data_IF_641577022024
#
_entry.id   IF_641577022024
#
_cell.length_a   1.000
_cell.length_b   1.000
_cell.length_c   1.000
_cell.angle_alpha   90.00
_cell.angle_beta   90.00
_cell.angle_gamma   90.00
#
_symmetry.space_group_name_H-M   'P 1'
#
loop_
_entity.id
_entity.type
_entity.pdbx_description
1 polymer ?
#
# COMPACT_ATOMS: atom_id res chain seq x y z
N UNK A 1 -19.01 -29.03 6.37
CA UNK A 1 -17.12 -29.09 5.64
C UNK A 1 -17.50 -28.54 4.45
N UNK A 2 -18.29 -29.12 3.75
CA UNK A 2 -18.30 -29.03 1.88
C UNK A 2 -18.64 -27.55 1.55
N UNK A 3 -19.75 -26.44 2.20
CA UNK A 3 -19.50 -25.37 1.54
C UNK A 3 -18.26 -24.96 1.35
N UNK A 4 -16.93 -25.04 1.70
CA UNK A 4 -15.82 -24.63 1.60
C UNK A 4 -14.65 -25.15 0.74
N UNK A 5 -15.29 -26.57 0.54
CA UNK A 5 -14.62 -27.43 -0.47
C UNK A 5 -14.66 -26.68 -2.16
N UNK A 6 -15.45 -26.13 -2.80
CA UNK A 6 -15.84 -25.48 -3.68
C UNK A 6 -14.55 -24.35 -4.15
N UNK A 7 -13.69 -23.76 -2.72
CA UNK A 7 -12.86 -22.32 -2.72
C UNK A 7 -11.76 -23.04 -3.22
N UNK A 8 -11.33 -24.28 -2.70
CA UNK A 8 -10.49 -25.26 -2.74
C UNK A 8 -10.18 -26.37 -4.49
N UNK A 9 -10.52 -26.58 -5.08
CA UNK A 9 -10.80 -27.33 -6.36
C UNK A 9 -9.53 -26.95 -7.03
N UNK A 10 -8.80 -25.68 -6.77
CA UNK A 10 -7.17 -25.65 -7.92
C UNK A 10 -6.07 -26.53 -6.51
N UNK A 11 -7.01 -26.69 -5.36
CA UNK A 11 -5.66 -27.56 -4.41
C UNK A 11 -5.83 -28.61 -4.55
N UNK A 12 -6.44 -29.71 -4.57
CA UNK A 12 -7.17 -31.08 -4.53
C UNK A 12 -5.55 -31.84 -5.62
N UNK A 13 -5.49 -31.25 -6.27
CA UNK A 13 -4.36 -31.44 -7.40
C UNK A 13 -2.87 -31.64 -6.78
N UNK A 14 -2.50 -30.69 -5.87
CA UNK A 14 -1.06 -30.48 -4.83
C UNK A 14 -1.08 -31.60 -4.06
N UNK A 15 -2.06 -32.03 -3.39
CA UNK A 15 -1.94 -32.75 -2.14
C UNK A 15 -1.07 -33.82 -1.98
N UNK A 16 -0.97 -34.28 -3.03
CA UNK A 16 0.70 -35.56 -3.55
C UNK A 16 1.99 -34.95 -2.98
N UNK A 17 2.27 -33.27 -3.44
CA UNK A 17 3.64 -32.64 -3.36
C UNK A 17 3.48 -32.18 -2.01
N UNK A 18 2.33 -31.21 -1.60
CA UNK A 18 2.11 -30.81 -0.66
C UNK A 18 1.00 -31.68 0.92
N UNK A 19 1.46 -32.44 0.89
CA UNK A 19 0.74 -33.20 1.68
C UNK A 19 -0.21 -32.04 2.79
N UNK A 20 -1.42 -32.33 2.97
CA UNK A 20 -2.05 -31.46 3.60
C UNK A 20 -2.53 -30.21 3.87
N UNK A 21 -2.09 -29.68 2.57
CA UNK A 21 -2.56 -28.32 2.00
C UNK A 21 -3.81 -28.45 1.38
N UNK A 22 -4.61 -29.38 1.22
CA UNK A 22 -5.91 -29.33 0.84
C UNK A 22 -7.13 -28.92 2.51
N UNK A 23 -6.33 -29.99 3.40
CA UNK A 23 -7.12 -29.71 4.26
C UNK A 23 -6.69 -28.17 5.21
N UNK A 24 -5.79 -27.65 5.10
CA UNK A 24 -5.39 -26.07 5.08
C UNK A 24 -6.05 -24.82 4.51
N UNK A 25 -6.31 -25.40 3.10
CA UNK A 25 -7.29 -24.68 2.29
C UNK A 25 -9.03 -24.61 3.19
N UNK A 26 -9.41 -25.78 3.42
CA UNK A 26 -10.53 -26.08 3.60
C UNK A 26 -10.63 -25.28 5.26
N UNK A 27 -9.87 -25.18 6.40
CA UNK A 27 -9.65 -24.16 7.60
C UNK A 27 -9.62 -22.85 7.34
N UNK A 28 -8.37 -22.83 6.04
CA UNK A 28 -8.59 -21.04 5.96
C UNK A 28 -9.69 -20.83 5.60
N UNK A 29 -10.24 -21.14 4.61
CA UNK A 29 -11.68 -20.92 3.58
C UNK A 29 -12.91 -20.67 4.92
N UNK A 30 -13.07 -21.37 5.92
CA UNK A 30 -13.51 -21.56 6.78
C UNK A 30 -13.29 -20.40 7.75
N UNK A 31 -11.83 -19.97 8.44
CA UNK A 31 -11.42 -19.20 9.37
C UNK A 31 -11.55 -17.52 8.54
N UNK A 32 -11.38 -17.14 7.34
CA UNK A 32 -11.33 -16.89 6.55
C UNK A 32 -12.62 -15.72 6.66
N UNK A 33 -14.14 -16.85 6.32
CA UNK A 33 -15.42 -16.11 6.43
C UNK A 33 -15.80 -16.09 7.59
N UNK A 34 -15.56 -16.97 9.03
CA UNK A 34 -15.89 -16.44 9.88
C UNK A 34 -15.81 -15.56 10.71
N UNK A 35 -14.60 -14.83 10.21
CA UNK A 35 -13.76 -13.63 10.60
C UNK A 35 -14.00 -12.42 10.21
N UNK A 36 -14.82 -12.00 8.69
CA UNK A 36 -14.93 -11.43 7.95
C UNK A 36 -16.07 -11.02 8.25
N UNK A 37 -17.17 -12.23 8.46
CA UNK A 37 -18.37 -12.38 8.83
C UNK A 37 -18.84 -11.49 10.20
N UNK A 38 -17.74 -11.27 11.07
CA UNK A 38 -17.68 -10.72 12.36
C UNK A 38 -18.68 -9.06 11.78
N UNK A 39 -19.54 -8.61 12.45
CA UNK A 39 -20.54 -7.25 12.04
C UNK A 39 -19.73 -5.97 12.90
N UNK A 40 -18.87 -6.24 14.39
CA UNK A 40 -18.29 -5.31 14.70
C UNK A 40 -16.80 -5.18 14.12
N UNK A 41 -16.69 -3.93 14.19
CA UNK A 41 -15.70 -3.62 13.29
C UNK A 41 -14.01 -3.62 13.93
N UNK A 42 -14.55 -3.62 15.22
CA UNK A 42 -13.15 -3.84 16.28
C UNK A 42 -12.73 -4.97 16.35
N UNK A 43 -13.53 -5.92 16.61
CA UNK A 43 -13.42 -7.43 16.53
C UNK A 43 -12.95 -8.25 15.31
N UNK A 44 -13.30 -7.78 14.55
CA UNK A 44 -13.41 -8.18 13.16
C UNK A 44 -12.15 -7.64 12.84
N UNK A 45 -11.50 -6.46 12.91
CA UNK A 45 -9.99 -6.07 12.78
C UNK A 45 -9.01 -7.09 13.41
N UNK A 46 -9.53 -7.53 14.82
CA UNK A 46 -8.84 -8.23 15.97
C UNK A 46 -9.03 -9.30 15.31
N UNK A 47 -10.08 -10.27 14.63
CA UNK A 47 -10.04 -11.27 14.34
C UNK A 47 -8.98 -11.45 13.05
N UNK A 48 -8.98 -10.51 12.32
CA UNK A 48 -8.06 -10.84 11.11
C UNK A 48 -6.80 -10.68 11.55
N UNK A 49 -6.17 -9.83 12.23
CA UNK A 49 -4.96 -10.29 12.39
C UNK A 49 -4.69 -11.74 13.10
N UNK A 50 -5.46 -12.16 14.04
CA UNK A 50 -5.16 -13.33 14.29
C UNK A 50 -5.32 -14.28 13.57
N UNK A 51 -5.99 -14.24 12.41
CA UNK A 51 -6.24 -15.60 11.10
C UNK A 51 -5.20 -15.10 10.53
N UNK A 52 -4.52 -14.02 9.93
CA UNK A 52 -3.28 -13.79 9.44
C UNK A 52 -1.91 -14.72 9.77
N UNK A 53 -1.56 -14.34 11.36
CA UNK A 53 -0.58 -15.34 12.28
C UNK A 53 -1.25 -16.26 11.97
N UNK A 54 -2.02 -17.04 11.75
CA UNK A 54 -2.98 -18.30 12.12
C UNK A 54 -2.54 -19.07 11.19
N UNK A 55 -2.86 -17.95 9.72
CA UNK A 55 -2.40 -18.69 8.32
C UNK A 55 -1.11 -19.37 8.59
N UNK A 56 0.28 -18.31 8.53
CA UNK A 56 1.78 -18.15 8.77
C UNK A 56 2.13 -19.67 9.42
N UNK A 57 1.33 -19.79 10.85
CA UNK A 57 1.69 -21.01 11.81
C UNK A 57 1.73 -22.17 10.73
N UNK A 58 0.25 -22.22 10.09
CA UNK A 58 -0.08 -23.39 9.50
C UNK A 58 1.06 -23.79 8.25
N UNK A 59 1.48 -22.70 7.75
CA UNK A 59 2.00 -22.33 6.33
C UNK A 59 3.48 -23.54 7.01
N UNK A 60 4.21 -22.71 8.13
CA UNK A 60 5.39 -23.27 8.64
C UNK A 60 5.21 -24.93 9.10
N UNK A 61 3.93 -25.46 9.47
CA UNK A 61 3.87 -26.84 9.82
C UNK A 61 4.02 -27.65 8.99
N UNK A 62 4.13 -27.22 7.45
CA UNK A 62 3.91 -27.76 6.02
C UNK A 62 5.23 -28.20 5.93
N UNK A 63 6.10 -28.78 5.91
CA UNK A 63 7.46 -29.21 5.87
C UNK A 63 7.55 -28.70 4.02
N UNK A 64 7.13 -29.28 3.12
CA UNK A 64 7.29 -28.89 1.76
C UNK A 64 7.13 -27.35 1.21
N UNK A 65 5.93 -26.48 2.11
CA UNK A 65 5.72 -24.90 2.12
C UNK A 65 7.21 -24.53 2.35
N UNK A 66 7.25 -24.97 3.79
CA UNK A 66 8.56 -24.02 4.74
C UNK A 66 9.84 -24.11 4.12
N UNK A 67 9.93 -25.57 3.30
CA UNK A 67 11.51 -25.85 2.58
C UNK A 67 12.05 -24.98 1.18
N UNK A 68 10.59 -24.39 1.08
CA UNK A 68 10.60 -24.03 -0.46
C UNK A 68 9.46 -22.37 -0.01
N UNK A 69 9.85 -21.18 1.39
CA UNK A 69 8.57 -20.63 1.51
C UNK A 69 9.10 -19.48 0.22
N UNK A 70 7.92 -19.28 -0.66
CA UNK A 70 8.07 -18.48 -2.17
C UNK A 70 7.06 -18.06 -2.17
N UNK A 71 6.39 -17.26 -2.94
CA UNK A 71 4.76 -16.68 -3.83
C UNK A 71 5.19 -17.51 -4.49
N UNK A 72 6.17 -17.99 -5.23
CA UNK A 72 6.29 -19.00 -6.27
C UNK A 72 5.82 -20.18 -6.38
N UNK A 73 5.68 -20.58 -5.10
CA UNK A 73 5.58 -21.76 -4.44
C UNK A 73 3.86 -22.21 -4.89
N UNK A 74 3.27 -23.14 -5.68
CA UNK A 74 2.28 -23.92 -6.40
C UNK A 74 1.22 -23.30 -5.23
N UNK A 75 1.29 -23.98 -4.19
CA UNK A 75 0.59 -24.08 -2.94
C UNK A 75 0.48 -22.80 -2.31
N UNK A 76 0.88 -22.03 -2.37
CA UNK A 76 0.81 -21.05 -1.63
C UNK A 76 0.32 -19.76 -2.54
N UNK A 77 0.29 -19.93 -4.01
CA UNK A 77 -0.07 -18.88 -5.36
C UNK A 77 -1.18 -19.31 -5.37
N UNK A 78 -2.03 -20.89 -5.24
CA UNK A 78 -3.62 -21.60 -4.71
C UNK A 78 -4.17 -21.03 -3.86
N UNK A 79 -3.31 -20.99 -2.69
CA UNK A 79 -4.12 -20.66 -1.36
C UNK A 79 -4.68 -18.98 -0.99
N UNK A 80 -3.14 -17.74 -1.88
CA UNK A 80 -3.42 -16.68 -2.06
C UNK A 80 -4.70 -16.85 -2.98
N UNK A 81 -5.18 -17.34 -3.77
CA UNK A 81 -6.07 -17.18 -5.18
C UNK A 81 -7.21 -17.68 -3.99
N UNK A 82 -7.41 -18.17 -2.95
CA UNK A 82 -8.34 -18.63 -2.52
C UNK A 82 -9.13 -17.34 -1.43
N UNK A 83 -8.11 -16.96 -0.65
CA UNK A 83 -8.13 -16.05 0.16
C UNK A 83 -8.72 -14.81 -0.70
N UNK A 84 -7.89 -14.48 -1.77
CA UNK A 84 -8.68 -13.10 -2.45
C UNK A 84 -10.31 -13.11 -3.05
N UNK A 85 -10.95 -14.73 -3.77
CA UNK A 85 -11.52 -15.08 -4.16
C UNK A 85 -12.68 -14.72 -3.01
N UNK A 86 -12.45 -15.42 -2.03
CA UNK A 86 -13.19 -15.31 -1.02
C UNK A 86 -13.83 -13.74 -0.36
N UNK A 87 -12.39 -12.82 -0.21
CA UNK A 87 -12.90 -11.54 -0.11
C UNK A 87 -13.29 -10.51 -0.68
N UNK A 88 -13.04 -10.70 -2.38
CA UNK A 88 -13.51 -9.68 -2.95
C UNK A 88 -14.86 -10.40 -3.50
N UNK A 89 -15.53 -11.61 -3.67
CA UNK A 89 -16.49 -11.78 -3.90
C UNK A 89 -17.47 -11.66 -2.73
N UNK A 90 -16.95 -12.14 -1.58
CA UNK A 90 -17.97 -12.44 -0.50
C UNK A 90 -18.14 -11.39 0.57
N UNK A 91 -16.82 -10.34 0.61
CA UNK A 91 -16.69 -9.59 1.98
C UNK A 91 -16.31 -8.16 1.45
N UNK A 92 -16.26 -7.80 0.53
CA UNK A 92 -15.28 -6.58 0.08
C UNK A 92 -14.34 -6.10 0.89
N UNK A 93 -15.23 -4.91 1.94
CA UNK A 93 -15.13 -4.10 2.68
C UNK A 93 -14.20 -4.92 3.98
N UNK A 94 -14.74 -5.68 4.32
CA UNK A 94 -14.59 -6.57 5.46
C UNK A 94 -13.85 -7.70 5.00
N UNK A 95 -13.06 -7.95 4.40
CA UNK A 95 -12.59 -9.24 4.06
C UNK A 95 -10.83 -8.97 4.75
N UNK A 96 -10.61 -10.34 5.33
CA UNK A 96 -9.11 -10.41 5.65
C UNK A 96 -7.80 -10.61 4.52
N UNK A 97 -6.99 -9.81 4.09
CA UNK A 97 -5.98 -10.10 3.42
C UNK A 97 -5.07 -10.82 3.68
N UNK A 98 -4.26 -11.61 3.29
CA UNK A 98 -2.80 -12.13 3.58
C UNK A 98 -1.85 -12.20 2.37
N UNK A 99 -1.09 -11.39 2.95
CA UNK A 99 0.30 -11.42 1.70
C UNK A 99 1.08 -13.04 1.84
N UNK A 100 1.30 -13.48 0.55
CA UNK A 100 2.02 -14.50 0.52
C UNK A 100 3.80 -14.36 -0.12
N UNK A 101 3.79 -12.65 -0.08
CA UNK A 101 5.26 -12.55 -1.37
C UNK A 101 6.10 -11.73 0.63
N UNK A 102 6.55 -12.90 0.80
CA UNK A 102 7.67 -12.56 2.05
C UNK A 102 8.41 -13.83 2.44
N UNK A 103 9.61 -13.27 2.87
CA UNK A 103 10.48 -14.87 3.46
C UNK A 103 10.12 -15.33 4.81
N UNK A 104 10.21 -16.34 5.72
CA UNK A 104 10.14 -16.64 6.62
C UNK A 104 10.99 -16.25 7.85
N UNK A 105 11.77 -15.40 7.83
CA UNK A 105 12.30 -14.68 8.51
C UNK A 105 11.56 -12.87 8.57
N UNK A 106 11.35 -12.42 7.49
CA UNK A 106 10.53 -11.03 7.42
C UNK A 106 9.12 -11.42 8.25
N UNK A 107 8.19 -12.45 8.29
CA UNK A 107 7.66 -13.02 8.70
C UNK A 107 7.27 -12.76 10.18
N UNK A 108 8.71 -13.87 10.72
CA UNK A 108 9.15 -13.58 11.89
C UNK A 108 9.43 -12.61 12.33
N UNK A 109 10.02 -11.44 12.40
CA UNK A 109 10.03 -9.92 12.10
C UNK A 109 8.10 -9.07 12.32
N UNK A 110 7.62 -9.37 11.37
CA UNK A 110 6.35 -8.78 11.52
C UNK A 110 6.03 -9.41 12.51
N UNK A 111 5.59 -10.35 13.12
CA UNK A 111 5.44 -11.08 14.39
C UNK A 111 5.51 -10.58 15.85
N UNK A 112 7.16 -10.30 15.64
CA UNK A 112 7.58 -9.57 16.83
C UNK A 112 7.37 -7.69 17.02
N UNK A 113 6.97 -7.05 15.65
CA UNK A 113 6.05 -6.08 15.80
C UNK A 113 5.02 -5.72 16.26
N UNK A 114 4.11 -7.05 15.34
CA UNK A 114 2.61 -6.66 15.75
C UNK A 114 2.09 -7.23 16.89
N UNK A 115 3.00 -8.06 17.40
CA UNK A 115 3.41 -8.47 18.93
C UNK A 115 3.59 -7.43 19.73
N UNK A 116 4.52 -6.69 19.72
CA UNK A 116 4.63 -5.52 20.02
C UNK A 116 3.86 -4.20 20.06
N UNK A 117 3.14 -4.00 19.09
CA UNK A 117 1.86 -2.88 18.75
C UNK A 117 0.67 -3.44 19.82
N UNK A 118 0.73 -4.55 20.03
CA UNK A 118 -1.15 -5.05 20.42
C UNK A 118 -0.86 -4.84 21.72
N UNK A 119 0.55 -5.18 22.30
CA UNK A 119 0.57 -5.35 23.69
C UNK A 119 1.02 -3.74 24.66
N UNK A 120 1.34 -3.00 23.56
CA UNK A 120 2.07 -1.81 23.71
C UNK A 120 1.16 -0.66 24.93
N UNK A 121 -0.22 -0.53 24.67
CA UNK A 121 -0.78 -0.14 25.45
C UNK A 121 -0.97 -0.57 26.52
N UNK A 122 -1.62 -2.21 26.94
CA UNK A 122 -1.63 -3.03 28.40
C UNK A 122 0.21 -2.60 28.74
N UNK A 123 0.90 -2.61 27.92
CA UNK A 123 2.12 -2.98 28.78
C UNK A 123 2.15 -1.64 30.04
N UNK A 124 1.92 -0.08 28.86
CA UNK A 124 1.92 1.27 29.93
C UNK A 124 0.55 1.41 30.76
N UNK A 125 -0.66 0.88 30.72
CA UNK A 125 -1.40 0.81 31.32
C UNK A 125 -2.24 -0.53 31.75
N UNK A 126 -1.25 -1.31 32.90
CA UNK A 126 -1.96 -2.05 33.47
C UNK A 126 -3.33 -3.07 33.67
N UNK A 127 -4.15 -1.60 33.93
CA UNK A 127 -5.50 -1.47 34.59
C UNK A 127 -6.31 -1.54 33.45
N UNK A 128 -5.89 -1.54 32.33
CA UNK A 128 -6.79 -1.91 31.35
C UNK A 128 -6.79 -3.66 30.39
N UNK A 129 -6.63 -4.53 31.60
CA UNK A 129 -6.19 -6.02 30.68
C UNK A 129 -6.23 -6.90 32.12
N UNK A 130 -7.02 -7.99 31.87
CA UNK A 130 -6.63 -9.04 33.14
C UNK A 130 -6.43 -9.96 32.63
N UNK A 131 -5.54 -10.24 31.48
CA UNK A 131 -4.75 -11.11 30.78
C UNK A 131 -3.43 -10.85 31.01
N UNK A 132 -2.32 -11.41 32.77
CA UNK A 132 -0.97 -10.43 33.15
C UNK A 132 0.01 -11.11 32.68
N UNK A 133 -0.11 -12.53 31.61
CA UNK A 133 1.11 -13.14 30.89
C UNK A 133 1.54 -12.65 29.69
N UNK A 134 0.37 -12.37 28.82
CA UNK A 134 1.06 -11.68 27.21
C UNK A 134 1.32 -10.26 27.55
N UNK A 135 1.11 -9.54 28.63
CA UNK A 135 1.00 -8.10 28.13
C UNK A 135 1.90 -7.15 28.85
N UNK A 136 3.30 -7.91 29.39
CA UNK A 136 4.31 -7.38 29.46
C UNK A 136 5.21 -7.75 28.39
N UNK A 137 5.66 -6.47 27.89
CA UNK A 137 7.16 -6.23 27.16
C UNK A 137 8.41 -6.19 28.01
N UNK A 138 8.95 -6.81 27.61
CA UNK A 138 10.40 -6.86 28.84
C UNK A 138 11.82 -6.22 28.16
N UNK A 139 12.08 -5.32 28.77
CA UNK A 139 12.96 -4.42 28.46
C UNK A 139 14.32 -5.07 27.71
N UNK A 140 14.75 -6.41 27.82
CA UNK A 140 15.83 -7.08 26.59
C UNK A 140 15.22 -7.53 25.70
N UNK A 141 14.17 -7.23 25.19
CA UNK A 141 13.12 -7.67 24.15
C UNK A 141 13.42 -6.20 22.71
N UNK A 142 12.98 -5.06 23.66
CA UNK A 142 12.88 -3.67 23.02
C UNK A 142 14.28 -3.20 22.28
N UNK A 143 15.39 -3.56 22.25
CA UNK A 143 16.64 -3.29 21.35
C UNK A 143 16.34 -4.07 20.05
N UNK A 144 15.33 -5.25 19.95
CA UNK A 144 15.46 -6.38 18.32
C UNK A 144 13.75 -5.25 18.11
N UNK A 145 13.12 -4.85 19.00
CA UNK A 145 12.11 -4.26 18.28
C UNK A 145 12.51 -2.55 17.76
N UNK A 146 13.50 -2.29 18.41
CA UNK A 146 14.10 -1.08 18.06
C UNK A 146 14.75 -0.84 16.89
N UNK A 147 15.40 -1.76 16.25
CA UNK A 147 16.01 -2.19 15.10
C UNK A 147 14.82 -2.54 13.95
N UNK A 148 13.97 -3.27 14.58
CA UNK A 148 13.33 -3.88 13.38
C UNK A 148 12.14 -2.27 13.33
N UNK A 149 11.73 -1.76 14.26
CA UNK A 149 10.91 -0.25 13.88
C UNK A 149 11.73 0.23 12.96
N UNK A 150 12.95 0.86 12.76
CA UNK A 150 13.61 1.45 11.99
C UNK A 150 13.82 1.28 10.72
N UNK A 151 13.72 -0.64 10.73
CA UNK A 151 13.89 -1.28 9.44
C UNK A 151 12.54 -0.97 8.49
N UNK A 152 11.51 -0.99 9.38
CA UNK A 152 10.31 -0.70 8.53
C UNK A 152 9.42 0.68 8.72
N UNK A 153 9.54 1.25 9.07
CA UNK A 153 9.53 2.77 9.75
C UNK A 153 9.69 3.31 8.22
N UNK A 154 10.62 3.67 7.80
CA UNK A 154 10.54 4.06 6.25
C UNK A 154 10.26 3.22 4.90
N UNK A 155 9.76 2.28 5.61
CA UNK A 155 9.11 1.03 4.00
C UNK A 155 7.67 1.56 4.23
N UNK A 156 7.02 1.46 5.45
CA UNK A 156 5.56 1.18 6.01
C UNK A 156 5.14 2.65 6.06
N UNK A 157 5.72 3.40 6.50
CA UNK A 157 4.78 5.15 6.81
C UNK A 157 5.30 6.26 6.20
N UNK A 158 4.93 6.90 5.07
CA UNK A 158 4.90 8.17 4.32
C UNK A 158 4.41 9.52 5.06
N UNK A 159 5.22 10.18 5.67
CA UNK A 159 4.76 11.53 6.51
C UNK A 159 4.69 12.70 5.73
N UNK A 160 3.51 13.50 6.01
CA UNK A 160 3.40 14.60 5.12
C UNK A 160 3.40 15.69 6.22
N UNK A 161 3.66 16.70 5.56
CA UNK A 161 4.30 18.24 6.38
C UNK A 161 2.97 19.09 6.83
N UNK A 162 1.84 18.49 6.89
CA UNK A 162 0.53 19.09 7.53
C UNK A 162 0.33 17.97 8.84
N UNK A 163 0.83 16.76 9.23
CA UNK A 163 1.31 15.95 9.75
C UNK A 163 0.70 14.53 9.94
N UNK A 164 -0.07 14.22 8.57
CA UNK A 164 -0.75 13.75 8.33
C UNK A 164 0.26 12.51 7.88
N UNK A 165 0.03 11.13 7.94
CA UNK A 165 0.75 10.12 7.36
C UNK A 165 -0.25 9.14 6.76
N UNK A 166 0.32 7.96 5.76
CA UNK A 166 0.15 7.21 5.19
C UNK A 166 0.87 5.81 5.50
N UNK A 167 -0.11 4.48 6.50
CA UNK A 167 0.65 3.58 6.35
C UNK A 167 0.18 2.39 5.21
N UNK A 168 1.42 1.70 4.78
CA UNK A 168 1.19 0.96 3.77
C UNK A 168 1.37 -0.84 4.51
N UNK A 169 1.40 -0.71 5.36
CA UNK A 169 1.76 -2.22 6.24
C UNK A 169 0.84 -2.17 7.72
N UNK A 170 -0.20 -1.77 7.10
CA UNK A 170 -1.12 -1.78 8.35
C UNK A 170 -1.52 -3.14 9.41
N UNK A 171 -0.97 -4.17 9.20
CA UNK A 171 -1.39 -5.46 9.24
C UNK A 171 -0.34 -5.91 10.86
N UNK A 172 0.94 -5.51 10.51
CA UNK A 172 2.06 -5.63 11.77
C UNK A 172 2.53 -3.91 12.06
N UNK A 173 2.59 -2.80 11.32
CA UNK A 173 2.84 -1.75 11.49
C UNK A 173 2.06 -0.41 12.05
N UNK A 174 2.46 -0.17 12.96
CA UNK A 174 1.97 1.41 13.13
C UNK A 174 3.06 2.78 13.70
N UNK A 175 2.79 3.53 12.30
CA UNK A 175 3.41 4.63 12.30
C UNK A 175 3.44 5.75 13.15
N UNK A 176 1.84 5.94 14.40
CA UNK A 176 2.19 6.95 14.95
C UNK A 176 2.92 6.88 15.96
N UNK A 177 3.61 7.80 15.98
CA UNK A 177 5.14 8.44 17.07
C UNK A 177 4.66 7.92 18.36
N UNK A 178 3.86 7.86 19.15
CA UNK A 178 3.55 6.82 20.30
C UNK A 178 3.96 5.42 20.34
N UNK A 179 4.09 4.91 19.14
CA UNK A 179 4.47 3.35 19.53
C UNK A 179 6.17 3.45 19.25
N UNK A 180 6.74 4.34 19.15
CA UNK A 180 8.38 4.28 19.12
C UNK A 180 8.60 3.85 20.04
N UNK A 181 9.77 2.33 19.99
CA UNK A 181 9.74 1.86 21.22
C UNK A 181 11.02 2.29 22.18
N UNK A 182 11.33 4.01 21.38
CA UNK A 182 11.96 4.49 22.97
C UNK A 182 11.36 4.83 23.80
N UNK A 183 9.62 5.35 23.52
CA UNK A 183 8.73 5.87 24.16
C UNK A 183 8.74 4.49 25.40
N UNK A 184 8.42 3.67 24.85
CA UNK A 184 8.55 2.57 25.59
C UNK A 184 9.63 1.81 26.68
N UNK A 185 10.77 2.34 26.10
CA UNK A 185 11.94 1.95 27.01
C UNK A 185 11.79 2.78 28.50
N UNK A 186 11.72 4.11 27.54
CA UNK A 186 11.87 5.74 28.86
C UNK A 186 10.60 4.90 30.00
N UNK A 187 9.81 5.08 29.34
CA UNK A 187 8.22 4.59 30.44
C UNK A 187 8.47 3.27 31.43
N UNK A 188 9.13 2.42 30.73
CA UNK A 188 9.60 1.16 31.70
C UNK A 188 10.74 1.54 32.36
N UNK A 189 11.79 2.40 32.13
CA UNK A 189 13.24 2.73 33.31
C UNK A 189 13.88 1.44 32.70
N UNK A 190 14.08 1.11 31.55
CA UNK A 190 14.71 -0.44 31.58
C UNK A 190 16.30 -0.56 31.75
N UNK A 191 16.75 0.98 31.60
CA UNK A 191 18.41 0.80 32.27
C UNK A 191 18.74 2.29 32.44
N UNK A 192 18.86 2.65 33.86
CA UNK A 192 19.44 4.42 33.76
C UNK A 192 20.19 4.54 33.29
N UNK A 193 21.56 3.38 33.18
CA UNK A 193 22.79 4.28 32.39
C UNK A 193 22.77 4.33 31.01
N UNK A 194 22.21 3.81 30.27
CA UNK A 194 21.70 3.37 28.88
C UNK A 194 21.06 4.45 27.79
N UNK A 195 20.02 5.06 28.67
CA UNK A 195 19.00 6.07 28.04
C UNK A 195 19.88 7.29 27.33
N UNK A 196 21.51 7.23 27.91
CA UNK A 196 22.14 8.26 27.11
C UNK A 196 23.04 8.00 26.08
N UNK A 197 23.65 6.42 25.64
CA UNK A 197 24.64 6.02 24.85
C UNK A 197 23.97 5.06 24.02
N UNK A 198 22.93 4.13 24.50
CA UNK A 198 22.86 2.74 22.93
C UNK A 198 21.62 3.17 22.72
N UNK A 199 20.24 3.48 23.37
CA UNK A 199 19.10 2.84 22.50
C UNK A 199 18.74 4.62 22.18
N UNK A 200 18.69 4.53 21.00
CA UNK A 200 18.44 5.68 19.77
C UNK A 200 17.37 6.06 19.65
N UNK A 201 16.43 7.04 19.99
CA UNK A 201 14.93 7.46 19.32
C UNK A 201 15.14 6.99 17.59
N UNK A 202 14.14 6.39 17.19
CA UNK A 202 14.13 6.13 15.75
C UNK A 202 13.71 7.41 15.16
N UNK A 203 14.38 8.45 14.66
CA UNK A 203 13.92 9.33 13.21
C UNK A 203 12.84 9.27 12.64
N UNK A 204 11.94 9.99 12.38
CA UNK A 204 10.94 9.70 10.68
C UNK A 204 11.97 10.29 9.56
N UNK A 205 11.51 9.37 8.59
CA UNK A 205 11.61 9.90 7.35
C UNK A 205 11.12 11.32 7.00
N UNK A 206 12.15 12.15 6.17
CA UNK A 206 11.89 13.14 5.64
C UNK A 206 10.42 13.32 5.40
N UNK A 207 9.64 14.09 5.36
CA UNK A 207 8.02 14.39 4.75
C UNK A 207 8.26 14.51 3.19
N UNK A 208 7.19 13.70 2.59
CA UNK A 208 7.47 13.55 1.33
C UNK A 208 6.91 14.70 0.10
N UNK A 209 6.25 16.11 1.17
CA UNK A 209 5.56 17.11 -0.07
C UNK A 209 7.02 18.14 0.79
N UNK A 210 7.57 17.87 1.27
CA UNK A 210 8.60 18.97 1.88
C UNK A 210 9.16 19.87 0.65
N UNK A 211 9.61 19.41 -0.46
CA UNK A 211 10.17 19.92 -1.37
C UNK A 211 8.79 20.49 -2.42
N UNK A 212 7.62 20.23 -2.59
CA UNK A 212 6.77 20.75 -2.92
C UNK A 212 6.03 21.94 -2.36
N UNK A 213 6.15 21.68 -1.03
CA UNK A 213 6.06 23.14 -0.27
C UNK A 213 7.20 24.40 -0.06
N UNK A 214 8.32 23.52 0.31
CA UNK A 214 9.47 24.71 0.34
C UNK A 214 9.08 25.41 -1.54
N UNK A 215 9.29 24.90 -2.29
CA UNK A 215 9.09 25.61 -4.18
C UNK A 215 8.00 26.45 -3.98
N UNK A 216 6.76 25.93 -3.34
CA UNK A 216 5.44 26.71 -3.55
C UNK A 216 5.73 27.73 -2.44
N UNK A 217 6.00 27.51 -1.12
CA UNK A 217 6.17 28.81 -0.47
C UNK A 217 7.53 30.04 -0.98
N UNK A 218 8.04 29.99 -1.61
CA UNK A 218 9.29 30.29 -3.07
C UNK A 218 8.66 31.31 -3.78
N UNK A 219 7.76 30.69 -4.31
CA UNK A 219 7.12 31.37 -5.36
C UNK A 219 6.33 32.10 -4.70
N UNK A 220 5.37 31.90 -3.90
CA UNK A 220 4.89 33.03 -3.05
C UNK A 220 5.39 34.51 -2.47
N UNK A 221 6.67 33.81 -2.29
CA UNK A 221 7.22 34.91 -1.92
C UNK A 221 7.91 35.84 -3.23
N UNK A 222 8.15 35.24 -4.06
CA UNK A 222 8.64 35.73 -5.47
C UNK A 222 7.38 36.59 -5.54
N UNK A 223 6.22 36.06 -5.70
CA UNK A 223 4.90 36.90 -6.35
C UNK A 223 4.88 38.74 -5.64
N UNK A 224 5.11 37.45 -4.21
CA UNK A 224 4.70 39.27 -3.00
C UNK A 224 5.88 40.34 -3.47
N UNK A 225 7.33 39.92 -3.75
CA UNK A 225 7.85 40.40 -3.97
C UNK A 225 8.02 41.44 -5.07
N UNK A 226 7.21 40.53 -6.45
CA UNK A 226 6.50 41.42 -7.83
C UNK A 226 5.78 42.19 -7.74
N UNK A 227 4.76 41.84 -6.85
CA UNK A 227 3.88 43.10 -6.69
C UNK A 227 3.94 44.24 -5.88
N UNK A 228 5.37 43.94 -5.10
CA UNK A 228 5.76 45.41 -4.41
C UNK A 228 6.57 46.24 -5.07
N UNK A 229 6.93 46.06 -6.10
CA UNK A 229 7.69 46.32 -7.35
C UNK A 229 6.91 47.61 -8.29
N UNK A 230 5.32 47.42 -8.17
CA UNK A 230 4.79 47.38 -9.01
C UNK A 230 4.29 49.03 -8.71
N UNK A 231 4.15 49.35 -7.67
CA UNK A 231 3.59 50.78 -7.15
C UNK A 231 4.69 52.12 -7.54
N UNK A 232 5.81 51.49 -7.88
CA UNK A 232 5.88 53.64 -8.11
C UNK A 232 7.52 53.04 -9.37
N UNK A 233 7.16 52.92 -10.86
CA UNK A 233 7.57 54.28 -11.68
C UNK A 233 6.43 53.84 -12.98
N UNK A 234 6.31 54.84 -13.45
CA UNK A 234 6.20 55.45 -14.94
C UNK A 234 7.57 55.54 -15.78
N UNK A 235 7.97 55.29 -16.67
CA UNK A 235 8.97 55.27 -18.07
C UNK A 235 8.96 54.16 -18.59
N UNK A 236 8.52 53.98 -19.86
CA UNK A 236 8.96 52.68 -21.11
C UNK A 236 10.25 52.92 -21.54
N UNK A 237 11.14 51.95 -21.65
CA UNK A 237 12.58 51.34 -22.17
C UNK A 237 13.19 50.18 -21.78
N UNK A 238 12.87 49.10 -22.57
CA UNK A 238 14.28 47.76 -22.84
C UNK A 238 15.04 47.84 -21.95
N UNK A 239 14.84 46.58 -21.05
CA UNK A 239 15.63 46.00 -20.32
C UNK A 239 15.12 44.33 -20.60
N UNK A 240 16.09 43.61 -21.22
CA UNK A 240 16.34 42.46 -21.73
C UNK A 240 15.74 41.23 -20.72
N UNK A 241 14.68 40.81 -20.60
CA UNK A 241 14.39 39.79 -19.80
C UNK A 241 13.59 39.00 -20.43
N UNK A 242 13.80 38.47 -21.14
CA UNK A 242 12.39 37.11 -22.37
C UNK A 242 12.07 36.66 -21.36
N UNK A 243 11.22 35.88 -20.41
CA UNK A 243 11.18 34.89 -19.38
C UNK A 243 11.08 33.10 -20.32
N UNK A 244 11.61 32.63 -19.66
CA UNK A 244 12.27 31.11 -19.79
C UNK A 244 10.93 30.29 -20.69
N UNK A 245 9.76 30.25 -20.29
CA UNK A 245 8.42 30.25 -20.68
C UNK A 245 8.71 30.31 -22.52
N UNK A 246 9.24 31.36 -22.66
CA UNK A 246 9.25 31.53 -24.33
C UNK A 246 10.10 30.51 -24.90
N UNK A 247 11.12 30.40 -24.62
CA UNK A 247 12.05 29.50 -25.40
C UNK A 247 11.45 27.86 -25.09
N UNK A 248 10.86 27.55 -23.52
CA UNK A 248 10.00 26.44 -23.80
C UNK A 248 9.17 25.91 -24.96
N UNK A 249 8.22 27.00 -25.14
CA UNK A 249 6.89 27.40 -26.10
C UNK A 249 7.84 27.47 -27.93
N UNK A 250 8.25 28.35 -27.78
CA UNK A 250 9.19 28.15 -28.99
C UNK A 250 10.01 26.96 -29.35
N UNK A 251 10.31 26.14 -28.30
CA UNK A 251 10.97 24.64 -28.86
C UNK A 251 10.13 23.67 -28.84
N UNK A 252 8.71 23.57 -28.29
CA UNK A 252 7.58 22.44 -28.44
C UNK A 252 6.72 23.44 -29.85
N UNK A 253 7.04 24.53 -30.45
CA UNK A 253 6.24 25.37 -31.23
C UNK A 253 7.11 24.87 -32.51
N UNK A 254 8.47 24.38 -32.72
CA UNK A 254 9.51 23.82 -33.70
C UNK A 254 9.59 22.88 -33.80
N UNK A 255 9.14 21.74 -32.37
CA UNK A 255 9.29 20.43 -32.27
C UNK A 255 7.89 20.03 -33.22
N UNK A 256 7.00 20.74 -32.64
CA UNK A 256 5.42 20.05 -33.23
C UNK A 256 5.49 20.71 -35.05
N UNK A 257 6.18 21.56 -35.42
CA UNK A 257 6.33 21.80 -36.47
C UNK A 257 7.04 21.19 -37.49
N UNK A 258 7.99 20.21 -37.59
CA UNK A 258 9.21 19.34 -37.67
C UNK A 258 7.87 18.23 -37.83
N UNK A 259 7.10 18.21 -36.74
CA UNK A 259 6.31 16.74 -36.80
C UNK A 259 5.16 16.77 -38.15
N UNK A 260 4.45 17.73 -37.86
CA UNK A 260 3.45 17.89 -38.82
C UNK A 260 3.86 18.00 -40.27
N UNK A 261 5.02 18.81 -40.70
CA UNK A 261 6.16 18.70 -41.92
C UNK A 261 6.67 17.36 -42.11
N UNK A 262 6.83 16.82 -41.50
CA UNK A 262 6.85 15.34 -41.56
C UNK A 262 5.85 14.04 -41.45
N UNK A 263 5.01 14.20 -40.91
CA UNK A 263 3.68 13.68 -41.32
C UNK A 263 3.26 14.23 -42.81
N UNK A 264 3.07 15.20 -42.57
CA UNK A 264 2.53 15.49 -44.36
C UNK A 264 3.29 14.99 -45.43
N UNK A 265 4.73 14.65 -45.18
CA UNK A 265 5.84 14.34 -46.23
C UNK A 265 5.34 12.86 -46.26
N UNK A 266 5.34 12.23 -45.09
CA UNK A 266 4.68 10.46 -44.94
C UNK A 266 3.54 10.52 -45.81
N UNK A 267 2.49 10.80 -45.57
CA UNK A 267 1.04 10.73 -46.17
C UNK A 267 1.61 10.91 -47.91
N UNK A 268 2.18 12.02 -48.19
CA UNK A 268 2.35 12.31 -49.19
C UNK A 268 3.50 11.04 -50.18
N UNK A 269 4.44 10.83 -49.39
CA UNK A 269 4.90 9.59 -50.01
C UNK A 269 3.99 8.33 -50.27
N UNK A 270 3.18 8.17 -48.82
CA UNK A 270 2.84 6.95 -49.25
C UNK A 270 1.55 6.64 -50.22
N UNK A 271 1.01 7.86 -50.77
CA UNK A 271 0.32 8.26 -52.06
C UNK A 271 0.97 8.40 -53.12
N UNK A 272 2.25 8.75 -52.92
CA UNK A 272 3.10 8.34 -54.25
C UNK A 272 3.09 6.77 -54.59
N UNK A 273 2.84 6.27 -56.23
CA UNK A 273 2.87 5.35 -56.16
C UNK A 273 4.22 4.90 -57.01
N UNK A 274 5.45 5.05 -56.11
CA UNK A 274 6.77 4.45 -56.51
C UNK A 274 7.05 3.46 -55.43
N UNK A 275 7.55 1.97 -55.55
CA UNK A 275 8.14 1.15 -55.05
C UNK A 275 8.39 1.03 -53.62
N UNK A 276 7.46 -0.18 -53.59
CA UNK A 276 7.84 -1.43 -52.73
C UNK A 276 8.82 -1.83 -51.75
N UNK A 277 8.48 -2.30 -51.34
CA UNK A 277 9.26 -3.90 -50.46
C UNK A 277 10.34 -3.50 -49.68
N UNK A 278 9.75 -3.76 -47.85
CA UNK A 278 10.22 -4.77 -47.01
C UNK A 278 9.43 -5.17 -46.04
N UNK A 279 9.34 -6.73 -46.42
CA UNK A 279 8.61 -7.23 -44.60
C UNK A 279 9.60 -7.39 -43.97
N UNK A 280 9.83 -7.85 -41.88
CA UNK A 280 10.71 -7.91 -41.72
C UNK A 280 10.02 -8.06 -39.96
N UNK A 281 9.77 -9.05 -39.58
CA UNK A 281 9.59 -9.46 -38.69
C UNK A 281 10.64 -9.02 -37.44
N UNK A 282 9.67 -8.29 -35.90
CA UNK A 282 10.07 -8.69 -34.58
C UNK A 282 9.02 -8.00 -33.80
N UNK A 283 7.74 -8.64 -33.47
CA UNK A 283 7.42 -8.18 -31.75
C UNK A 283 7.89 -9.12 -30.89
N UNK A 284 8.90 -8.41 -30.05
CA UNK A 284 8.95 -9.43 -28.58
C UNK A 284 8.07 -8.83 -27.77
N UNK A 285 7.03 -8.92 -27.67
CA UNK A 285 6.28 -8.60 -26.42
C UNK A 285 6.69 -9.71 -25.45
N UNK A 286 7.25 -8.97 -24.36
CA UNK A 286 7.11 -8.67 -22.78
C UNK A 286 5.78 -8.23 -22.37
N UNK A 287 5.03 -8.60 -22.15
CA UNK A 287 3.63 -8.34 -21.40
C UNK A 287 4.17 -8.95 -20.02
N UNK A 288 4.55 -7.58 -19.43
CA UNK A 288 4.73 -6.70 -18.02
C UNK A 288 3.09 -7.41 -16.96
N UNK A 289 3.13 -8.36 -16.58
CA UNK A 289 1.93 -9.02 -15.88
C UNK A 289 1.95 -8.39 -14.65
N UNK A 290 2.68 -6.94 -14.48
CA UNK A 290 2.72 -5.93 -12.86
C UNK A 290 1.86 -4.84 -13.48
N UNK A 291 1.68 -4.81 -14.58
CA UNK A 291 0.94 -3.48 -15.27
C UNK A 291 -0.59 -3.91 -15.39
N UNK A 292 -0.99 -5.18 -15.98
CA UNK A 292 -1.97 -5.55 -15.90
C UNK A 292 -3.12 -5.34 -14.91
N UNK A 293 -2.39 -6.02 -13.41
CA UNK A 293 -2.89 -6.48 -12.22
C UNK A 293 -3.46 -4.81 -11.47
N UNK A 294 -2.29 -3.99 -11.86
CA UNK A 294 -2.86 -2.59 -11.47
C UNK A 294 -3.56 -1.95 -12.33
N UNK A 295 -3.72 -2.35 -13.57
CA UNK A 295 -4.73 -2.00 -14.18
C UNK A 295 -6.35 -2.23 -13.65
N UNK A 296 -6.08 -3.98 -13.55
CA UNK A 296 -7.33 -4.53 -13.76
C UNK A 296 -7.41 -4.09 -11.86
N UNK A 297 -7.19 -3.45 -11.13
CA UNK A 297 -7.59 -2.35 -9.82
C UNK A 297 -7.91 -1.44 -9.95
N UNK A 298 -7.53 -0.89 -10.51
CA UNK A 298 -7.92 0.71 -11.37
C UNK A 298 -9.43 0.88 -11.60
N UNK A 299 -9.59 -0.05 -12.92
CA UNK A 299 -10.56 -0.49 -13.37
C UNK A 299 -11.92 -0.64 -12.43
N UNK A 300 -11.60 -1.79 -11.40
CA UNK A 300 -12.81 -2.01 -10.37
C UNK A 300 -12.96 -1.23 -9.19
N UNK A 301 -11.70 0.07 -9.00
CA UNK A 301 -11.80 1.56 -8.29
C UNK A 301 -12.82 2.40 -8.82
N UNK A 302 -12.54 2.44 -10.18
CA UNK A 302 -13.40 3.42 -10.89
C UNK A 302 -14.65 2.75 -10.86
N UNK A 303 -15.02 1.94 -11.59
CA UNK A 303 -16.15 0.56 -11.34
C UNK A 303 -17.20 1.41 -10.38
N UNK A 304 -16.74 1.25 -8.83
CA UNK A 304 -17.40 1.15 -8.12
C UNK A 304 -17.85 2.81 -7.32
N UNK A 305 -16.95 3.58 -7.89
CA UNK A 305 -17.10 5.45 -8.16
C UNK A 305 -18.10 5.91 -9.16
N UNK A 306 -18.68 4.47 -9.94
CA UNK A 306 -19.40 5.06 -11.50
C UNK A 306 -21.22 4.56 -10.41
N UNK A 307 -21.34 3.83 -9.67
CA UNK A 307 -22.88 3.42 -9.51
C UNK A 307 -23.67 4.94 -8.73
N UNK A 308 -24.52 5.38 -10.00
CA UNK A 308 -25.02 6.60 -10.35
C UNK A 308 -26.68 5.86 -9.16
N UNK A 309 -26.60 6.90 -7.96
CA UNK A 309 -27.71 6.39 -6.93
C UNK A 309 -29.18 6.89 -7.82
N UNK A 310 -29.89 6.09 -8.60
CA UNK A 310 -31.34 5.77 -9.04
C UNK A 310 -32.22 6.75 -8.17
N UNK A 311 -31.99 7.68 -8.66
CA UNK A 311 -33.39 8.22 -8.33
C UNK A 311 -34.52 7.55 -8.11
N UNK A 312 -34.98 7.54 -6.70
CA UNK A 312 -36.56 7.94 -6.00
C UNK A 312 -37.04 8.75 -5.83
N UNK A 313 -37.70 9.10 -6.66
CA UNK A 313 -38.45 10.15 -6.10
C UNK A 313 -40.06 9.40 -5.55
N UNK A 314 -40.11 9.46 -4.05
CA UNK A 314 -41.21 9.27 -3.39
C UNK A 314 -42.12 10.40 -3.98
N UNK A 315 -43.58 9.67 -4.39
CA UNK A 315 -44.26 10.85 -4.91
C UNK A 315 -45.88 10.46 -3.54
N UNK A 316 -45.60 11.31 -2.61
CA UNK A 316 -46.70 12.02 -1.83
C UNK A 316 -47.69 12.87 -2.39
N UNK A 317 -49.23 11.65 -2.63
CA UNK A 317 -49.96 12.76 -3.67
C UNK A 317 -51.19 12.71 -2.37
N UNK A 318 -50.93 14.26 -2.38
CA UNK A 318 -52.65 14.74 -1.69
C UNK A 318 -53.51 14.45 -2.59
N UNK A 319 -54.87 14.22 -1.85
CA UNK A 319 -56.13 14.58 -2.28
C UNK A 319 -57.28 15.21 -1.15
N UNK A 320 -57.26 16.32 -1.72
CA UNK A 320 -58.89 17.02 -0.82
C UNK A 320 -60.41 16.52 -1.21
N UNK A 321 -60.48 16.22 0.22
CA UNK A 321 -62.26 15.43 0.27
C UNK A 321 -63.04 15.62 1.59
#
# INVERSE_FOLDING_TARGET
MEKYKDHCNGITTLNGTYKGVSNLCMKLARNLTNVSKLENKEKRSTGCSYFVYWVYEQLNKLYSIKSNYSYTNPAMKELYKVVNRINMKEFKDKGCYVYFDYTLDEWNEWKLLHDYFRNYECTIDSKKDTNLDTCKIKCENLNKINELYAKYLGKCCTYFSNGEYSNECPEFFKCDDKYNPYELYVHLSCDPEDIRKNFIKVEKPEFIDYYAKDITEKSKEQSLLNRSSVTHSETPMIADDTPIFDLFYTFVLAAFGLLGASLFFFVFYKFTPLGSRMQGNRRHVRINHYEEFEQEMLDQRLRSRNVNPQNRRARIAYQPG
#
